data_IF_768306288958
#
_entry.id   IF_768306288958
#
_cell.length_a   1.000
_cell.length_b   1.000
_cell.length_c   1.000
_cell.angle_alpha   90.00
_cell.angle_beta   90.00
_cell.angle_gamma   90.00
#
_symmetry.space_group_name_H-M   'P 1'
#
loop_
_entity.id
_entity.type
_entity.pdbx_description
1 polymer ?
#
# COMPACT_ATOMS: atom_id res chain seq x y z
N UNK A 1 -7.70 -16.04 -8.20
CA UNK A 1 -5.92 -16.87 -8.96
C UNK A 1 -5.21 -16.09 -9.30
N UNK A 2 -4.40 -15.34 -9.07
CA UNK A 2 -3.43 -14.60 -10.40
C UNK A 2 -2.26 -16.10 -10.34
N UNK A 3 -2.06 -15.61 -11.85
CA UNK A 3 -1.09 -17.02 -11.99
C UNK A 3 0.76 -16.25 -11.52
N UNK A 4 0.88 -16.95 -10.00
CA UNK A 4 2.31 -16.78 -9.60
C UNK A 4 3.10 -17.49 -10.55
N UNK A 5 3.17 -18.21 -11.36
CA UNK A 5 3.97 -19.43 -11.83
C UNK A 5 4.83 -18.51 -13.30
N UNK A 6 4.52 -17.21 -13.47
CA UNK A 6 5.52 -16.63 -14.45
C UNK A 6 6.41 -15.42 -13.77
N UNK A 7 6.28 -15.20 -12.33
CA UNK A 7 6.57 -13.82 -11.70
C UNK A 7 8.30 -14.58 -11.59
N UNK A 8 9.00 -13.27 -10.79
CA UNK A 8 10.98 -13.23 -10.93
C UNK A 8 10.54 -13.74 -9.12
N UNK A 9 11.91 -14.26 -8.43
CA UNK A 9 11.92 -14.81 -7.11
C UNK A 9 11.50 -13.81 -6.69
N UNK A 10 12.35 -12.39 -6.73
CA UNK A 10 12.08 -11.05 -6.28
C UNK A 10 10.64 -10.80 -5.90
N UNK A 11 9.74 -10.82 -7.10
CA UNK A 11 8.32 -10.23 -6.96
C UNK A 11 7.80 -11.48 -5.95
N UNK A 12 8.13 -13.00 -6.23
CA UNK A 12 7.74 -13.78 -5.24
C UNK A 12 7.85 -13.23 -3.90
N UNK A 13 8.84 -13.43 -3.67
CA UNK A 13 9.64 -12.71 -2.11
C UNK A 13 8.79 -11.67 -1.60
N UNK A 14 8.07 -10.58 -2.50
CA UNK A 14 7.23 -9.74 -2.24
C UNK A 14 6.08 -9.81 -2.14
N UNK A 15 5.05 -10.80 -2.66
CA UNK A 15 4.18 -11.52 -2.52
C UNK A 15 4.06 -12.32 -1.03
N UNK A 16 5.14 -13.29 -0.78
CA UNK A 16 5.13 -14.00 0.56
C UNK A 16 5.13 -12.97 1.63
N UNK A 17 5.60 -11.86 1.74
CA UNK A 17 5.81 -10.47 2.81
C UNK A 17 4.15 -10.11 2.72
N UNK A 18 3.72 -9.83 1.56
CA UNK A 18 2.14 -9.87 1.92
C UNK A 18 1.29 -10.59 2.36
N UNK A 19 1.65 -11.54 2.41
CA UNK A 19 0.78 -13.15 3.22
C UNK A 19 1.40 -12.91 4.37
N UNK A 20 2.47 -11.89 4.90
CA UNK A 20 3.16 -12.36 6.23
C UNK A 20 2.63 -11.04 6.82
N UNK A 21 2.20 -9.94 6.45
CA UNK A 21 1.86 -8.96 7.43
C UNK A 21 0.37 -9.26 8.26
N UNK A 22 0.74 -9.41 9.29
CA UNK A 22 -0.08 -9.51 10.16
C UNK A 22 -0.72 -8.44 10.79
N UNK A 23 -0.21 -7.30 10.41
CA UNK A 23 -1.03 -5.74 10.99
C UNK A 23 -2.32 -5.91 10.06
N UNK A 24 -2.28 -6.38 9.40
CA UNK A 24 -3.84 -5.82 8.55
C UNK A 24 -4.54 -7.20 8.70
N UNK A 25 -4.20 -8.42 9.50
CA UNK A 25 -5.34 -9.33 9.23
C UNK A 25 -7.36 -9.24 9.41
N UNK A 26 -7.21 -8.35 10.18
CA UNK A 26 -8.49 -7.76 11.17
C UNK A 26 -9.37 -6.47 9.90
N UNK A 27 -8.45 -6.38 8.99
CA UNK A 27 -8.99 -5.55 8.22
C UNK A 27 -9.50 -6.37 7.08
N UNK A 28 -10.71 -6.48 6.46
CA UNK A 28 -11.67 -6.94 5.85
C UNK A 28 -11.54 -6.77 4.14
N UNK A 29 -10.99 -5.31 4.25
CA UNK A 29 -10.70 -5.05 2.57
C UNK A 29 -9.21 -5.13 2.40
N UNK A 30 -8.28 -5.91 3.30
CA UNK A 30 -7.04 -5.68 3.05
C UNK A 30 -6.58 -6.95 1.76
N UNK A 31 -7.16 -7.83 1.70
CA UNK A 31 -7.80 -8.96 0.53
C UNK A 31 -7.83 -8.02 -1.16
N UNK A 32 -8.50 -7.18 -1.18
CA UNK A 32 -8.84 -6.09 -2.15
C UNK A 32 -7.50 -5.44 -2.45
N UNK A 33 -7.39 -4.82 -1.60
CA UNK A 33 -5.74 -3.66 -1.66
C UNK A 33 -4.69 -4.95 -2.00
N UNK A 34 -3.89 -5.76 -1.27
CA UNK A 34 -3.49 -6.70 -1.94
C UNK A 34 -3.24 -7.07 -3.23
N UNK A 35 -4.88 -7.49 -3.59
CA UNK A 35 -5.18 -7.94 -5.48
C UNK A 35 -4.70 -6.60 -6.00
N UNK A 36 -4.88 -5.62 -6.05
CA UNK A 36 -4.68 -4.49 -6.80
C UNK A 36 -3.34 -4.35 -6.81
N UNK A 37 -2.59 -4.26 -4.95
CA UNK A 37 -0.61 -4.39 -5.19
C UNK A 37 -0.14 -5.65 -6.34
N UNK A 38 -1.11 -6.75 -6.28
CA UNK A 38 -0.51 -8.18 -6.85
C UNK A 38 -0.88 -7.83 -8.97
N UNK A 39 -1.56 -6.87 -9.18
CA UNK A 39 -2.15 -6.85 -10.51
C UNK A 39 -0.84 -5.52 -10.95
N UNK A 40 -0.01 -4.64 -10.04
CA UNK A 40 0.99 -3.70 -9.96
C UNK A 40 2.21 -4.27 -10.12
N UNK A 41 2.05 -5.27 -9.49
CA UNK A 41 3.69 -6.01 -9.29
C UNK A 41 3.57 -6.21 -10.76
N UNK A 42 2.50 -7.77 -11.16
CA UNK A 42 2.48 -8.54 -12.29
C UNK A 42 3.26 -7.50 -13.79
N UNK A 43 1.61 -6.34 -13.32
CA UNK A 43 1.92 -5.58 -14.71
C UNK A 43 3.62 -5.04 -14.79
N UNK A 44 4.06 -4.40 -14.01
CA UNK A 44 5.22 -3.56 -13.92
C UNK A 44 6.44 -4.96 -13.72
N UNK A 45 6.60 -6.11 -13.70
CA UNK A 45 7.51 -7.64 -13.42
C UNK A 45 8.88 -7.01 -13.66
N UNK A 46 9.06 -6.31 -14.63
CA UNK A 46 10.29 -6.26 -15.31
C UNK A 46 11.56 -5.38 -14.31
N UNK A 47 10.40 -3.99 -13.91
CA UNK A 47 11.10 -2.80 -13.71
C UNK A 47 11.04 -3.46 -12.14
N UNK A 48 10.15 -3.72 -11.26
CA UNK A 48 10.43 -3.80 -10.01
C UNK A 48 11.19 -4.71 -9.66
N UNK A 49 11.67 -6.12 -10.70
CA UNK A 49 12.63 -6.84 -10.25
C UNK A 49 13.81 -5.96 -10.65
N UNK A 50 14.18 -5.41 -11.57
CA UNK A 50 15.03 -4.68 -12.17
C UNK A 50 15.38 -3.82 -10.23
N UNK A 51 14.92 -3.17 -10.23
CA UNK A 51 14.65 -2.00 -8.94
C UNK A 51 15.58 -3.00 -7.53
N UNK A 52 14.44 -4.07 -7.07
CA UNK A 52 14.75 -5.19 -6.29
C UNK A 52 16.22 -5.64 -6.40
N UNK A 53 16.73 -5.94 -7.41
CA UNK A 53 18.43 -6.62 -7.79
C UNK A 53 18.83 -5.22 -7.23
N UNK A 54 18.97 -4.21 -8.17
CA UNK A 54 19.68 -3.31 -7.93
C UNK A 54 20.19 -2.75 -7.12
N UNK A 55 18.72 -2.64 -6.04
CA UNK A 55 19.11 -1.37 -4.82
C UNK A 55 18.93 -2.01 -3.97
N UNK A 56 18.96 -3.20 -3.66
CA UNK A 56 19.14 -4.35 -2.50
C UNK A 56 17.93 -4.35 -1.59
N UNK A 57 16.29 -3.54 -2.52
CA UNK A 57 15.29 -3.40 -1.68
C UNK A 57 15.04 -4.80 -1.00
N UNK A 58 14.74 -4.75 0.52
CA UNK A 58 13.73 -5.65 1.03
C UNK A 58 12.56 -6.07 1.04
N UNK A 59 12.08 -6.92 0.24
CA UNK A 59 10.62 -7.23 -0.02
C UNK A 59 9.63 -6.82 1.36
N UNK A 60 9.65 -6.79 2.19
CA UNK A 60 8.90 -6.23 3.18
C UNK A 60 8.77 -4.93 3.31
N UNK A 61 9.71 -4.28 2.42
CA UNK A 61 9.82 -2.86 2.50
C UNK A 61 8.87 -2.04 1.35
N UNK A 62 9.10 -3.12 0.22
CA UNK A 62 7.94 -2.81 -0.97
C UNK A 62 6.91 -3.46 -0.74
N UNK A 63 6.56 -4.45 -0.02
CA UNK A 63 5.14 -4.36 0.10
C UNK A 63 4.42 -3.18 1.12
N UNK A 64 5.00 -2.80 1.84
CA UNK A 64 4.46 -1.68 2.42
C UNK A 64 4.42 -0.68 1.70
N UNK A 65 5.80 -0.07 1.05
CA UNK A 65 5.73 1.08 0.43
C UNK A 65 4.13 0.67 -1.11
N UNK A 66 4.04 -0.27 -1.55
CA UNK A 66 3.00 -1.03 -2.27
C UNK A 66 1.40 -0.81 -1.99
N UNK A 67 0.99 -1.05 -0.28
CA UNK A 67 0.43 -1.13 0.16
C UNK A 67 -0.28 0.92 0.55
N UNK A 68 0.97 1.30 1.03
CA UNK A 68 0.93 2.39 0.87
C UNK A 68 0.17 3.37 -0.36
N UNK A 69 0.62 3.41 -1.17
CA UNK A 69 0.63 3.69 -2.46
C UNK A 69 -0.58 3.54 -3.22
N UNK A 70 -1.24 2.07 -3.12
CA UNK A 70 -2.85 1.98 -3.42
C UNK A 70 -3.25 1.83 -2.52
N UNK A 71 -3.22 2.03 -1.24
CA UNK A 71 -4.33 2.49 -0.28
C UNK A 71 -4.51 4.10 -0.82
N UNK A 72 -3.40 4.99 -0.54
CA UNK A 72 -3.63 6.51 -0.73
C UNK A 72 -4.53 6.50 -2.67
N UNK A 73 -4.06 6.65 -3.15
CA UNK A 73 -4.73 6.47 -4.89
C UNK A 73 -6.09 6.06 -3.95
N UNK A 74 -6.61 4.97 -3.78
CA UNK A 74 -8.07 4.48 -3.39
C UNK A 74 -8.77 5.73 -2.55
N UNK A 75 -8.25 6.45 -2.28
CA UNK A 75 -9.06 7.28 -0.96
C UNK A 75 -8.91 8.28 -1.78
N UNK A 76 -7.93 8.91 -2.71
CA UNK A 76 -8.40 9.77 -3.79
C UNK A 76 -9.51 9.65 -4.64
N UNK A 77 -9.22 8.49 -4.70
CA UNK A 77 -10.82 8.42 -5.90
C UNK A 77 -11.99 9.00 -5.37
N UNK A 78 -12.59 9.61 -4.40
CA UNK A 78 -13.66 9.73 -3.60
C UNK A 78 -14.92 8.66 -3.63
N UNK A 79 -14.65 7.56 -4.12
CA UNK A 79 -15.29 6.41 -4.04
C UNK A 79 -15.69 5.40 -2.92
N UNK A 80 -14.91 6.11 -2.13
CA UNK A 80 -15.30 5.30 -0.45
C UNK A 80 -15.33 6.23 0.50
N UNK A 81 -15.87 7.23 0.53
CA UNK A 81 -16.72 8.33 1.22
C UNK A 81 -17.96 8.52 1.01
N UNK A 82 -19.04 8.67 1.97
CA UNK A 82 -20.42 8.51 2.33
C UNK A 82 -20.67 9.80 2.06
N UNK A 83 -20.01 10.86 2.82
CA UNK A 83 -20.13 12.46 1.98
C UNK A 83 -18.93 13.13 2.16
N UNK A 84 -18.67 14.50 1.81
CA UNK A 84 -17.29 15.38 1.68
C UNK A 84 -16.90 15.00 3.15
N UNK A 85 -15.44 14.79 3.47
CA UNK A 85 -15.03 14.65 4.76
C UNK A 85 -15.33 13.74 5.50
N UNK A 86 -16.35 12.76 5.21
CA UNK A 86 -16.69 11.20 5.87
C UNK A 86 -16.39 9.94 5.26
N UNK A 87 -15.45 9.35 5.14
CA UNK A 87 -15.04 8.16 5.08
C UNK A 87 -16.05 7.21 5.44
N UNK A 88 -16.47 6.09 4.59
CA UNK A 88 -17.04 4.91 4.72
C UNK A 88 -16.39 4.25 5.19
N UNK A 89 -16.65 2.76 5.98
CA UNK A 89 -16.53 2.04 6.64
C UNK A 89 -15.21 0.91 6.09
N UNK A 90 -15.44 1.33 4.28
CA UNK A 90 -14.07 0.94 3.76
C UNK A 90 -13.00 1.72 3.57
N UNK A 91 -13.45 2.93 3.18
CA UNK A 91 -12.22 4.27 3.42
C UNK A 91 -11.88 4.23 4.90
N UNK A 92 -12.18 4.39 5.84
CA UNK A 92 -11.71 4.49 7.53
C UNK A 92 -10.69 3.01 7.46
N UNK A 93 -10.90 1.75 6.71
CA UNK A 93 -9.82 1.27 6.36
C UNK A 93 -8.59 1.20 5.33
N UNK A 94 -9.06 1.61 4.41
CA UNK A 94 -8.21 2.20 3.34
C UNK A 94 -7.52 3.30 4.49
N UNK A 95 -7.68 4.24 5.09
CA UNK A 95 -7.22 5.13 5.65
C UNK A 95 -5.94 4.38 6.79
N UNK A 96 -6.87 3.69 7.09
CA UNK A 96 -5.28 2.52 8.47
C UNK A 96 -4.36 2.35 8.22
N UNK A 97 -4.86 1.29 6.82
CA UNK A 97 -3.91 0.43 5.90
C UNK A 97 -2.66 1.71 5.51
N UNK A 98 -3.47 2.75 5.44
CA UNK A 98 -2.37 4.21 4.85
C UNK A 98 -1.51 4.08 5.89
N UNK A 99 -1.95 4.23 6.90
CA UNK A 99 -1.22 5.01 8.12
C UNK A 99 -0.08 4.07 8.59
N UNK A 100 -0.64 3.07 9.12
CA UNK A 100 0.05 1.68 9.44
C UNK A 100 1.34 1.94 8.42
N UNK A 101 1.13 1.51 7.33
CA UNK A 101 2.22 1.19 6.04
C UNK A 101 3.44 2.28 6.12
N UNK A 102 2.82 3.70 6.33
CA UNK A 102 3.38 5.13 6.32
C UNK A 102 4.15 4.97 7.77
N UNK A 103 3.67 4.59 8.89
CA UNK A 103 4.60 4.67 9.88
C UNK A 103 5.76 3.40 9.85
N UNK A 104 5.67 1.97 9.12
CA UNK A 104 6.31 1.25 9.06
C UNK A 104 7.63 1.30 7.96
N UNK A 105 6.78 2.45 6.76
CA UNK A 105 8.64 3.15 6.37
C UNK A 105 8.89 3.49 7.01
N UNK A 106 8.68 4.73 8.05
CA UNK A 106 9.45 5.23 8.96
C UNK A 106 10.50 4.29 9.87
N UNK A 107 9.84 3.06 10.27
CA UNK A 107 10.50 2.08 11.05
C UNK A 107 11.76 1.54 10.14
N UNK A 108 11.46 1.17 8.46
CA UNK A 108 12.41 0.89 8.10
C UNK A 108 13.42 1.91 7.44
N UNK A 109 13.40 3.20 7.30
CA UNK A 109 14.37 4.49 7.04
C UNK A 109 14.11 4.75 5.61
N UNK A 110 12.67 4.72 5.43
CA UNK A 110 12.27 4.76 3.31
C UNK A 110 11.56 6.12 3.63
N UNK A 111 11.31 6.44 4.80
CA UNK A 111 10.33 7.84 4.88
C UNK A 111 10.88 8.49 6.54
N UNK A 112 11.34 9.88 6.18
CA UNK A 112 11.53 10.72 7.03
C UNK A 112 10.44 11.06 7.92
N UNK A 113 10.56 10.87 9.71
CA UNK A 113 8.88 11.02 10.33
C UNK A 113 8.11 12.71 10.04
N UNK A 114 8.87 13.61 9.53
CA UNK A 114 8.19 15.28 8.95
C UNK A 114 7.91 14.75 7.88
N UNK A 115 8.71 14.17 7.04
CA UNK A 115 7.56 13.54 5.49
C UNK A 115 6.16 12.62 5.80
N UNK A 116 6.31 11.63 6.59
CA UNK A 116 5.42 11.10 6.89
C UNK A 116 3.95 11.52 7.85
N UNK A 117 4.57 12.74 8.44
CA UNK A 117 3.66 13.66 9.11
C UNK A 117 2.79 14.38 8.16
N UNK A 118 3.47 15.31 7.32
CA UNK A 118 3.04 15.64 6.04
C UNK A 118 2.24 14.87 5.18
N UNK A 119 2.99 13.82 4.82
CA UNK A 119 1.91 12.84 3.82
C UNK A 119 0.47 12.54 4.24
N UNK A 120 0.51 11.98 5.78
CA UNK A 120 -0.16 12.02 6.40
C UNK A 120 -1.52 13.48 6.70
N UNK A 121 -1.27 14.15 6.75
CA UNK A 121 -1.92 15.43 6.91
C UNK A 121 -2.51 16.07 5.58
N UNK A 122 -1.81 15.78 4.19
CA UNK A 122 -2.32 15.68 2.89
C UNK A 122 -3.25 15.00 2.60
N UNK A 123 -3.16 13.69 3.02
CA UNK A 123 -4.39 12.43 2.95
C UNK A 123 -5.67 13.10 3.19
N UNK A 124 -5.08 13.43 4.60
CA UNK A 124 -6.87 14.35 5.54
C UNK A 124 -7.22 15.24 5.04
N UNK A 125 -6.57 16.61 4.17
CA UNK A 125 -6.80 17.03 3.67
C UNK A 125 -7.86 16.99 2.10
N UNK A 126 -7.05 15.97 1.83
CA UNK A 126 -7.93 15.45 0.11
C UNK A 126 -9.00 14.83 0.66
N UNK A 127 -9.17 13.97 1.73
CA UNK A 127 -10.56 13.60 1.83
C UNK A 127 -11.57 14.47 2.42
N UNK A 128 -10.92 15.37 3.03
CA UNK A 128 -12.14 16.73 3.12
C UNK A 128 -12.59 17.21 2.31
N UNK A 129 -11.36 17.31 1.11
CA UNK A 129 -12.00 18.27 -0.08
C UNK A 129 -12.32 17.35 -1.07
N UNK A 130 -12.51 16.08 -1.40
CA UNK A 130 -13.14 15.09 -2.23
C UNK A 130 -14.23 14.65 -1.70
N UNK A 131 -15.46 14.83 -2.28
CA UNK A 131 -16.80 14.08 -1.76
C UNK A 131 -17.64 15.19 -1.86
#
# INVERSE_FOLDING_TARGET
MFCRMFVSKEIKAVFTALDEIGEFNDLLFYNDVKQQVGKILIKNNRDFTSIIKRDGIIPIRTAYSMINNVSGDMLETGRYHFYRGSLGSIGIQLLKMYDISTDKLIEYGEMDSKQATKHKEEMRKIIKSIG
#
